data_IF_026502123110
#
_entry.id   IF_026502123110
#
_cell.length_a   1.000
_cell.length_b   1.000
_cell.length_c   1.000
_cell.angle_alpha   90.00
_cell.angle_beta   90.00
_cell.angle_gamma   90.00
#
_symmetry.space_group_name_H-M   'P 1'
#
loop_
_entity.id
_entity.type
_entity.pdbx_description
1 polymer ?
#
# COMPACT_ATOMS: atom_id res chain seq x y z
N UNK A 1 -15.45 -7.32 -34.73
CA UNK A 1 -16.87 -7.60 -33.25
C UNK A 1 -16.09 -9.05 -32.63
N UNK A 2 -16.11 -10.24 -33.08
CA UNK A 2 -15.79 -11.62 -32.59
C UNK A 2 -14.43 -11.54 -31.87
N UNK A 3 -13.77 -10.62 -32.06
CA UNK A 3 -12.06 -10.51 -31.06
C UNK A 3 -12.54 -9.50 -29.60
N UNK A 4 -13.65 -9.09 -29.56
CA UNK A 4 -13.64 -7.96 -28.62
C UNK A 4 -13.68 -8.81 -26.75
N UNK A 5 -14.61 -10.12 -27.18
CA UNK A 5 -15.11 -10.60 -25.84
C UNK A 5 -13.73 -11.45 -25.28
N UNK A 6 -12.47 -12.20 -26.09
CA UNK A 6 -11.75 -12.39 -25.45
C UNK A 6 -10.23 -11.88 -25.32
N UNK A 7 -10.06 -10.21 -25.87
CA UNK A 7 -9.45 -9.88 -25.29
C UNK A 7 -9.87 -8.98 -23.72
N UNK A 8 -11.01 -8.53 -23.33
CA UNK A 8 -11.63 -7.76 -22.67
C UNK A 8 -11.58 -8.94 -21.65
N UNK A 9 -11.60 -10.32 -21.71
CA UNK A 9 -11.21 -11.18 -20.84
C UNK A 9 -10.22 -11.62 -20.50
N UNK A 10 -8.97 -11.34 -21.09
CA UNK A 10 -7.56 -10.86 -21.37
C UNK A 10 -7.16 -9.58 -20.34
N UNK A 11 -7.57 -8.60 -20.55
CA UNK A 11 -7.38 -7.36 -19.76
C UNK A 11 -7.78 -7.67 -18.40
N UNK A 12 -9.03 -8.34 -18.51
CA UNK A 12 -9.38 -8.02 -17.14
C UNK A 12 -8.61 -9.40 -16.00
N UNK A 13 -8.40 -10.26 -17.02
CA UNK A 13 -7.29 -11.00 -15.64
C UNK A 13 -5.74 -10.51 -15.65
N UNK A 14 -5.43 -9.79 -16.11
CA UNK A 14 -4.15 -8.84 -16.27
C UNK A 14 -4.54 -8.27 -14.98
N UNK A 15 -5.71 -7.20 -14.94
CA UNK A 15 -5.45 -6.37 -13.96
C UNK A 15 -6.06 -7.14 -12.76
N UNK A 16 -6.81 -8.36 -12.28
CA UNK A 16 -6.61 -9.08 -11.46
C UNK A 16 -5.53 -9.40 -10.71
N UNK A 17 -4.22 -9.99 -11.43
CA UNK A 17 -3.40 -10.85 -10.96
C UNK A 17 -2.57 -9.35 -10.68
N UNK A 18 -2.37 -8.19 -11.18
CA UNK A 18 -2.05 -7.25 -11.10
C UNK A 18 -2.12 -6.53 -9.52
N UNK A 19 -3.45 -6.21 -9.21
CA UNK A 19 -4.26 -5.96 -8.16
C UNK A 19 -3.85 -6.75 -7.04
N UNK A 20 -4.20 -8.29 -7.31
CA UNK A 20 -4.20 -9.22 -6.16
C UNK A 20 -2.56 -9.11 -5.65
N UNK A 21 -1.61 -9.27 -6.77
CA UNK A 21 -0.41 -9.24 -5.77
C UNK A 21 0.12 -7.78 -5.76
N UNK A 22 -0.36 -6.82 -5.92
CA UNK A 22 -0.24 -5.59 -5.78
C UNK A 22 -0.90 -5.36 -3.97
N UNK A 23 -1.78 -6.07 -3.26
CA UNK A 23 -2.34 -6.26 -2.85
C UNK A 23 -2.01 -6.80 -1.50
N UNK A 24 -1.56 -8.10 -2.24
CA UNK A 24 -0.75 -9.27 -1.06
C UNK A 24 0.34 -8.58 -0.27
N UNK A 25 1.23 -7.68 -1.36
CA UNK A 25 2.57 -6.91 -0.73
C UNK A 25 2.44 -5.59 -0.31
N UNK A 26 1.11 -4.87 -0.31
CA UNK A 26 0.70 -3.75 0.01
C UNK A 26 0.51 -4.14 1.88
N UNK A 27 -0.20 -5.44 2.04
CA UNK A 27 -0.66 -5.82 3.54
C UNK A 27 0.54 -6.61 4.25
N UNK A 28 1.19 -7.17 3.35
CA UNK A 28 2.44 -7.72 4.22
C UNK A 28 3.37 -6.44 4.64
N UNK A 29 3.77 -5.26 3.79
CA UNK A 29 4.71 -4.67 3.96
C UNK A 29 3.50 -3.04 4.97
N UNK A 30 2.42 -2.70 4.65
CA UNK A 30 2.14 -1.63 4.74
C UNK A 30 1.65 -1.90 6.39
N UNK A 31 0.85 -3.24 6.34
CA UNK A 31 0.32 -3.66 7.83
C UNK A 31 1.69 -3.75 9.47
N UNK A 32 2.15 -4.30 8.76
CA UNK A 32 3.07 -4.23 9.63
C UNK A 32 3.51 -3.00 9.70
N UNK A 33 3.98 -1.64 9.30
CA UNK A 33 4.39 -0.78 9.29
C UNK A 33 2.95 0.13 9.87
N UNK A 34 2.35 0.04 9.30
CA UNK A 34 1.53 0.91 10.09
C UNK A 34 1.07 0.27 11.62
N UNK A 35 1.18 -0.90 11.92
CA UNK A 35 0.89 -1.53 13.02
C UNK A 35 2.17 -0.55 14.52
N UNK A 36 3.22 -1.05 13.64
CA UNK A 36 4.49 -0.29 14.31
C UNK A 36 4.79 0.90 14.49
N UNK A 37 4.20 1.82 13.47
CA UNK A 37 3.50 3.33 14.12
C UNK A 37 2.57 3.31 15.25
N UNK A 38 1.68 2.37 15.10
CA UNK A 38 0.36 2.38 16.02
C UNK A 38 0.55 2.34 17.56
N UNK A 39 1.92 1.29 17.51
CA UNK A 39 2.50 0.85 18.62
C UNK A 39 3.14 2.16 19.44
N UNK A 40 4.02 2.26 18.57
CA UNK A 40 5.36 3.78 18.94
C UNK A 40 4.56 4.97 19.43
N UNK A 41 3.25 5.17 19.19
CA UNK A 41 2.31 6.53 19.44
C UNK A 41 2.04 6.72 20.61
N UNK A 42 2.02 7.84 20.90
CA UNK A 42 2.53 8.91 22.16
C UNK A 42 1.78 8.22 23.35
N UNK A 43 0.36 7.60 22.99
CA UNK A 43 -0.43 6.94 23.76
C UNK A 43 -0.14 5.91 24.37
N UNK A 44 0.94 4.63 23.42
CA UNK A 44 0.74 3.87 23.68
C UNK A 44 2.20 3.04 24.47
N UNK A 45 2.55 1.84 24.83
CA UNK A 45 3.56 1.17 25.65
C UNK A 45 5.02 1.58 25.26
N UNK A 46 5.30 2.24 24.25
CA UNK A 46 6.75 1.90 23.40
C UNK A 46 6.40 3.31 22.70
N UNK A 47 6.53 4.56 23.55
CA UNK A 47 6.79 5.61 23.11
C UNK A 47 8.34 6.26 22.97
N UNK A 48 8.24 5.73 21.90
CA UNK A 48 9.33 6.73 20.76
C UNK A 48 9.40 7.41 19.77
N UNK A 49 9.36 8.88 20.00
CA UNK A 49 8.69 10.28 19.71
C UNK A 49 9.61 9.92 17.90
N UNK A 50 10.81 9.62 18.41
CA UNK A 50 11.73 10.22 16.73
C UNK A 50 11.24 8.55 15.84
N UNK A 51 11.03 7.08 16.00
CA UNK A 51 10.49 6.87 15.07
C UNK A 51 8.99 6.76 14.50
N UNK A 52 8.10 7.45 15.57
CA UNK A 52 6.83 7.54 15.21
C UNK A 52 6.55 8.83 14.17
N UNK A 53 8.17 10.25 14.79
CA UNK A 53 7.78 11.31 13.57
C UNK A 53 8.50 10.67 12.12
N UNK A 54 9.80 9.75 11.90
CA UNK A 54 9.83 9.77 11.15
C UNK A 54 9.07 8.54 10.25
N UNK A 55 8.71 7.26 10.85
CA UNK A 55 8.51 6.61 9.97
C UNK A 55 6.51 7.26 9.44
N UNK A 56 6.29 8.20 10.44
CA UNK A 56 4.90 8.83 9.69
C UNK A 56 4.80 9.65 8.90
N UNK A 57 5.49 10.43 8.60
CA UNK A 57 6.48 11.37 7.87
C UNK A 57 6.75 10.94 6.37
N UNK A 58 7.86 9.89 6.71
CA UNK A 58 7.41 9.06 5.57
C UNK A 58 6.19 8.54 4.36
N UNK A 59 5.55 7.68 5.71
CA UNK A 59 4.72 7.12 5.26
C UNK A 59 3.12 8.16 4.23
N UNK A 60 3.51 9.50 5.24
CA UNK A 60 2.40 10.28 4.54
C UNK A 60 3.42 11.01 3.20
N UNK A 61 4.52 10.70 3.14
CA UNK A 61 5.28 11.22 1.74
C UNK A 61 4.64 10.56 0.74
N UNK A 62 4.75 8.77 1.00
CA UNK A 62 4.33 7.67 -0.01
C UNK A 62 2.65 8.23 -0.57
N UNK A 63 1.69 8.53 0.87
CA UNK A 63 0.66 8.53 0.40
C UNK A 63 0.43 9.60 -0.67
N UNK A 64 1.19 10.86 -0.19
CA UNK A 64 0.90 11.91 -1.24
C UNK A 64 0.95 12.35 -2.75
N UNK A 65 2.31 11.13 -2.99
CA UNK A 65 2.44 10.93 -4.20
C UNK A 65 1.38 10.22 -5.39
N UNK A 66 0.77 11.29 -6.00
CA UNK A 66 0.05 10.51 -6.48
C UNK A 66 0.61 9.64 -7.80
N UNK A 67 0.09 8.06 -7.80
CA UNK A 67 0.36 7.15 -8.75
C UNK A 67 1.07 7.69 -10.62
N UNK A 68 0.02 8.30 -10.53
CA UNK A 68 0.01 9.31 -11.89
C UNK A 68 2.02 9.68 -12.26
N UNK A 69 2.14 9.55 -11.33
CA UNK A 69 3.82 10.42 -11.54
C UNK A 69 4.84 9.58 -11.14
N UNK A 70 4.84 8.43 -10.65
CA UNK A 70 5.34 7.02 -10.26
C UNK A 70 5.66 6.53 -11.40
#
# INVERSE_FOLDING_TARGET
MDDLLPDLTLAFNETFQMLSISTVLAILGGLPLGFLIFVTDRHLFWQNRFIYLVASVLVNIIRSVPFVIL
#
